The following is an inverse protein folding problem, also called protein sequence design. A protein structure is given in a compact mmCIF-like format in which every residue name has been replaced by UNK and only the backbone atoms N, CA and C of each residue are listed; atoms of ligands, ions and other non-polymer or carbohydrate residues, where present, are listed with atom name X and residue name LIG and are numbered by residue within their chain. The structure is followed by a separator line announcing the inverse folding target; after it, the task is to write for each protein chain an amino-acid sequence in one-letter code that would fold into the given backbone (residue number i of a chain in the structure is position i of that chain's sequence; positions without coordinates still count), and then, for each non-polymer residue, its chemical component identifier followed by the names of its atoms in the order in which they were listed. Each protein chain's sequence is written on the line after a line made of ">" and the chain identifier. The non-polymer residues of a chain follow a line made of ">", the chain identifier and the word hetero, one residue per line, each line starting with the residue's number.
data_IF_197909074171
#
_entry.id   IF_197909074171
#
_cell.length_a   1.000
_cell.length_b   1.000
_cell.length_c   1.000
_cell.angle_alpha   90.00
_cell.angle_beta   90.00
_cell.angle_gamma   90.00
#
_symmetry.space_group_name_H-M   'P 1'
#
loop_
_entity.id
_entity.type
_entity.pdbx_description
1 polymer ?
#
# COMPACT_ATOMS: atom_id res chain seq x y z
N UNK A 1 -26.24 -14.51 3.84
CA UNK A 1 -24.74 -13.90 3.72
C UNK A 1 -24.09 -13.70 4.67
N UNK A 2 -23.40 -14.62 5.20
CA UNK A 2 -22.52 -14.25 6.72
C UNK A 2 -21.39 -12.97 6.07
N UNK A 3 -21.15 -12.17 6.87
CA UNK A 3 -20.52 -11.32 7.18
C UNK A 3 -18.81 -11.73 6.95
N UNK A 4 -18.51 -12.87 6.87
CA UNK A 4 -16.38 -12.49 7.08
C UNK A 4 -16.21 -12.92 5.46
N UNK A 5 -16.84 -13.18 4.64
CA UNK A 5 -16.76 -12.77 2.89
C UNK A 5 -16.24 -11.10 2.34
N UNK A 6 -16.69 -10.41 2.03
CA UNK A 6 -17.25 -9.10 2.14
C UNK A 6 -15.23 -8.27 2.97
N UNK A 7 -14.81 -8.91 4.30
CA UNK A 7 -13.68 -8.29 4.59
C UNK A 7 -12.40 -8.60 3.59
N UNK A 8 -12.94 -9.94 3.30
CA UNK A 8 -10.96 -10.74 2.81
C UNK A 8 -11.28 -9.97 1.17
N UNK A 9 -12.56 -9.47 0.68
CA UNK A 9 -12.47 -8.95 -0.53
C UNK A 9 -11.82 -7.51 -0.65
N UNK A 10 -12.02 -6.81 0.28
CA UNK A 10 -11.79 -5.33 0.20
C UNK A 10 -10.20 -5.38 0.47
N UNK A 11 -9.40 -6.20 1.30
CA UNK A 11 -7.99 -6.52 0.88
C UNK A 11 -7.63 -6.72 -0.65
N UNK A 12 -8.15 -7.54 -1.40
CA UNK A 12 -7.33 -8.46 -2.52
C UNK A 12 -7.85 -6.92 -3.86
N UNK A 13 -8.77 -6.29 -2.79
CA UNK A 13 -9.16 -5.60 -4.41
C UNK A 13 -8.12 -4.02 -4.24
N UNK A 14 -7.25 -3.35 -3.67
CA UNK A 14 -7.15 -2.54 -3.15
C UNK A 14 -5.80 -2.47 -4.76
N UNK A 15 -4.92 -3.39 -5.37
CA UNK A 15 -4.35 -3.24 -6.57
C UNK A 15 -5.22 -3.14 -7.74
N UNK A 16 -6.39 -3.81 -7.38
CA UNK A 16 -6.61 -3.97 -9.04
C UNK A 16 -7.67 -3.11 -9.39
N UNK A 17 -7.91 -1.96 -8.37
CA UNK A 17 -8.79 -0.80 -7.96
C UNK A 17 -7.86 0.20 -8.56
N UNK A 18 -6.95 0.54 -8.31
CA UNK A 18 -5.63 1.63 -8.90
C UNK A 18 -5.73 1.89 -9.93
N UNK A 19 -5.91 3.53 -10.12
CA UNK A 19 -5.62 3.99 -11.00
C UNK A 19 -4.25 3.46 -11.73
N UNK A 20 -3.84 3.62 -13.06
CA UNK A 20 -3.34 3.45 -14.04
C UNK A 20 -1.54 4.40 -13.25
N UNK A 21 -1.87 5.52 -13.13
CA UNK A 21 -0.50 6.15 -12.37
C UNK A 21 -0.03 5.90 -11.48
N UNK A 22 -1.19 5.20 -10.56
CA UNK A 22 -0.88 4.80 -9.39
C UNK A 22 0.24 3.24 -9.72
N UNK A 23 -0.28 2.77 -10.35
CA UNK A 23 0.15 1.50 -10.55
C UNK A 23 1.51 1.54 -11.63
N UNK A 24 1.36 2.79 -12.05
CA UNK A 24 3.06 3.30 -12.81
C UNK A 24 4.06 3.82 -11.80
N UNK A 25 3.59 4.68 -10.66
CA UNK A 25 4.44 5.22 -9.80
C UNK A 25 4.63 4.18 -8.40
N UNK A 26 3.81 2.96 -8.50
CA UNK A 26 4.53 2.08 -7.54
C UNK A 26 5.85 1.18 -8.16
N UNK A 27 5.35 1.04 -9.71
CA UNK A 27 6.37 0.07 -10.38
C UNK A 27 7.29 1.32 -10.26
N UNK A 28 7.53 2.46 -10.40
CA UNK A 28 8.82 3.41 -10.89
C UNK A 28 9.47 3.46 -9.31
N UNK A 29 8.82 3.41 -7.95
CA UNK A 29 9.49 3.45 -6.87
C UNK A 29 9.61 2.55 -6.24
N UNK A 30 9.07 1.12 -6.09
CA UNK A 30 8.83 0.11 -5.32
C UNK A 30 9.24 -1.32 -6.28
N UNK A 31 9.17 -1.41 -7.56
CA UNK A 31 9.28 -2.34 -8.76
C UNK A 31 8.41 -3.12 -9.07
N UNK A 32 7.13 -3.06 -8.05
CA UNK A 32 5.98 -3.91 -8.42
C UNK A 32 5.01 -3.26 -7.48
N UNK A 33 3.63 -3.52 -8.17
CA UNK A 33 2.06 -3.17 -7.69
C UNK A 33 1.80 -4.03 -6.55
N UNK A 34 2.08 -5.09 -6.54
CA UNK A 34 1.68 -6.37 -5.46
C UNK A 34 2.74 -5.68 -4.29
N UNK A 35 2.02 -5.20 -3.43
CA UNK A 35 2.62 -4.56 -1.93
C UNK A 35 1.29 -5.13 -0.98
N UNK A 36 1.25 -5.20 0.55
CA UNK A 36 0.68 -5.34 0.98
C UNK A 36 1.02 -4.70 2.24
N UNK A 37 0.84 -3.91 3.02
CA UNK A 37 -0.43 -2.77 2.45
C UNK A 37 0.54 -2.19 1.10
N UNK A 38 -0.66 -1.79 0.26
CA UNK A 38 -0.81 -0.97 -0.69
C UNK A 38 -0.12 0.51 -0.14
N UNK A 39 0.88 1.59 -0.75
CA UNK A 39 1.24 2.76 -0.27
C UNK A 39 0.28 3.76 -1.37
N UNK A 40 -0.13 4.64 -0.55
CA UNK A 40 -0.62 5.75 -1.28
C UNK A 40 0.11 6.67 -1.90
N UNK A 41 -0.11 7.50 -3.34
CA UNK A 41 0.71 7.68 -3.96
C UNK A 41 1.54 9.22 -3.59
N UNK A 42 1.49 9.61 -2.31
CA UNK A 42 2.47 10.33 -1.59
C UNK A 42 3.95 10.16 -0.92
N UNK A 43 4.61 11.23 -1.05
CA UNK A 43 5.86 11.56 -0.30
C UNK A 43 6.10 11.17 1.17
N UNK A 44 4.60 11.74 1.80
CA UNK A 44 4.38 11.56 3.25
C UNK A 44 3.83 10.43 3.96
N UNK A 45 3.50 9.31 2.94
CA UNK A 45 2.68 7.92 3.48
C UNK A 45 4.32 7.71 3.66
N UNK A 46 4.53 7.13 5.13
CA UNK A 46 5.40 5.92 5.80
C UNK A 46 5.72 4.86 4.93
N UNK A 47 4.56 4.13 4.04
CA UNK A 47 4.69 3.21 2.94
C UNK A 47 5.90 3.21 2.12
N UNK A 48 6.23 4.57 1.74
CA UNK A 48 6.89 5.13 0.98
C UNK A 48 8.12 5.31 0.98
N UNK A 49 8.35 5.17 2.61
CA UNK A 49 9.80 5.66 2.95
C UNK A 49 10.96 4.27 2.95
N UNK A 50 12.01 4.72 2.64
CA UNK A 50 12.85 3.86 2.70
C UNK A 50 13.48 2.67 4.42
N UNK A 51 13.53 1.65 4.40
CA UNK A 51 13.69 1.19 5.59
C UNK A 51 14.03 1.58 7.03
N UNK A 52 15.12 2.30 6.87
CA UNK A 52 15.47 3.15 7.71
C UNK A 52 14.69 4.01 8.55
N UNK A 53 13.59 4.72 8.03
CA UNK A 53 13.30 6.00 8.04
C UNK A 53 12.05 5.51 8.90
N UNK A 54 11.46 3.99 9.42
CA UNK A 54 10.16 3.22 9.83
C UNK A 54 10.56 3.55 11.07
N UNK A 55 11.83 3.44 11.55
CA UNK A 55 12.23 3.16 13.15
C UNK A 55 11.84 4.36 14.03
N UNK A 56 11.69 4.95 13.74
CA UNK A 56 11.54 6.15 14.33
C UNK A 56 10.18 6.78 15.52
N UNK A 57 9.78 5.77 15.26
CA UNK A 57 8.37 5.90 16.25
C UNK A 57 8.25 4.43 17.19
N UNK A 58 9.63 4.30 17.57
CA UNK A 58 9.24 3.73 19.03
C UNK A 58 9.09 5.32 20.41
N UNK A 59 7.77 4.79 20.64
CA UNK A 59 7.34 6.21 22.25
C UNK A 59 8.72 6.36 22.73
N UNK A 60 9.01 7.74 23.28
CA UNK A 60 9.36 7.64 24.58
C UNK A 60 7.71 7.84 25.61
#
# INVERSE_FOLDING_TARGET
>A
MSKPEIEALEHYNDTESLSEEHKQYLLKRHGTINLDPVPYMSDADPLNWPKWKVKRFHSD
#
